data_IF_527792811791
#
_entry.id   IF_527792811791
#
_cell.length_a   1.000
_cell.length_b   1.000
_cell.length_c   1.000
_cell.angle_alpha   90.00
_cell.angle_beta   90.00
_cell.angle_gamma   90.00
#
_symmetry.space_group_name_H-M   'P 1'
#
loop_
_entity.id
_entity.type
_entity.pdbx_description
1 polymer ?
#
# COMPACT_ATOMS: atom_id res chain seq x y z
N UNK A 1 10.56 21.97 15.20
CA UNK A 1 10.36 20.14 15.36
C UNK A 1 8.86 21.36 15.71
N UNK A 2 8.04 21.16 15.01
CA UNK A 2 6.22 21.05 15.17
C UNK A 2 5.63 20.65 16.32
N UNK A 3 4.44 20.92 16.27
CA UNK A 3 3.69 20.07 17.43
C UNK A 3 3.12 19.10 16.89
N UNK A 4 2.81 18.89 15.49
CA UNK A 4 2.63 17.71 15.33
C UNK A 4 3.91 16.43 14.80
N UNK A 5 4.67 17.08 14.63
CA UNK A 5 6.39 16.27 14.45
C UNK A 5 5.90 15.32 15.92
N UNK A 6 6.01 16.61 17.29
CA UNK A 6 6.58 15.98 18.25
C UNK A 6 5.06 15.25 18.80
N UNK A 7 4.38 15.49 18.59
CA UNK A 7 3.10 14.59 18.71
C UNK A 7 3.39 12.45 18.26
N UNK A 8 3.65 12.80 16.76
CA UNK A 8 4.08 11.86 15.81
C UNK A 8 4.67 11.26 16.28
N UNK A 9 6.58 11.51 16.89
CA UNK A 9 7.57 11.30 17.49
C UNK A 9 6.85 10.06 18.56
N UNK A 10 5.74 11.15 20.02
CA UNK A 10 5.61 10.63 20.36
C UNK A 10 4.98 9.24 20.46
N UNK A 11 3.91 9.47 19.94
CA UNK A 11 3.10 8.32 19.64
C UNK A 11 3.77 6.84 18.68
N UNK A 12 4.78 7.47 17.75
CA UNK A 12 5.43 6.15 17.40
C UNK A 12 6.31 5.61 18.54
N UNK A 13 6.94 6.09 19.13
CA UNK A 13 7.80 5.90 20.41
C UNK A 13 6.67 4.89 21.62
N UNK A 14 5.47 5.40 21.57
CA UNK A 14 4.94 5.15 22.60
C UNK A 14 4.51 3.66 22.19
N UNK A 15 3.72 3.65 21.14
CA UNK A 15 2.91 2.63 20.28
C UNK A 15 4.14 1.24 20.68
N UNK A 16 5.64 1.22 19.95
CA UNK A 16 6.89 0.71 19.56
C UNK A 16 6.92 0.00 21.56
N UNK A 17 7.04 0.66 22.66
CA UNK A 17 6.56 0.76 23.74
C UNK A 17 5.94 -0.43 24.01
N UNK A 18 4.57 0.04 23.60
CA UNK A 18 3.06 -1.06 24.24
C UNK A 18 3.42 -2.24 23.19
N UNK A 19 4.04 -1.95 21.65
CA UNK A 19 3.81 -3.08 21.35
C UNK A 19 5.34 -4.65 21.81
N UNK A 20 6.03 -4.02 22.29
CA UNK A 20 7.32 -4.90 22.57
C UNK A 20 6.68 -5.78 24.09
N UNK A 21 6.41 -4.28 25.05
CA UNK A 21 5.90 -5.44 26.12
C UNK A 21 4.32 -5.97 25.78
N UNK A 22 3.57 -5.75 25.07
CA UNK A 22 2.21 -6.13 24.50
C UNK A 22 2.29 -7.62 24.52
N UNK A 23 1.69 -8.44 24.89
CA UNK A 23 0.65 -9.88 24.45
C UNK A 23 0.21 -9.68 23.46
N UNK A 24 0.12 -11.54 22.75
CA UNK A 24 -0.55 -11.76 21.51
C UNK A 24 -2.35 -10.66 21.18
N UNK A 25 -2.38 -10.31 22.28
CA UNK A 25 -4.16 -9.57 22.28
C UNK A 25 -4.04 -8.12 21.56
N UNK A 26 -2.56 -7.37 22.57
CA UNK A 26 -2.33 -5.93 21.79
C UNK A 26 -1.94 -5.98 20.59
N UNK A 27 -1.18 -7.13 20.29
CA UNK A 27 -0.43 -7.15 18.95
C UNK A 27 -1.86 -6.97 17.96
N UNK A 28 -2.78 -7.89 18.25
CA UNK A 28 -3.56 -8.29 16.92
C UNK A 28 -4.66 -6.99 17.64
N UNK A 29 -4.96 -6.29 18.49
CA UNK A 29 -5.83 -5.11 18.28
C UNK A 29 -4.74 -4.41 17.25
N UNK A 30 -4.12 -3.73 17.57
CA UNK A 30 -3.10 -2.50 16.63
C UNK A 30 -3.21 -2.78 15.34
N UNK A 31 -3.18 -4.57 15.05
CA UNK A 31 -3.71 -4.73 13.70
C UNK A 31 -4.78 -4.51 12.68
N UNK A 32 -5.52 -4.42 13.70
CA UNK A 32 -6.82 -4.61 13.12
C UNK A 32 -7.35 -3.06 13.25
N UNK A 33 -6.55 -1.98 14.40
CA UNK A 33 -6.90 -0.56 14.47
C UNK A 33 -6.33 0.17 12.91
N UNK A 34 -4.99 -0.29 12.39
CA UNK A 34 -4.09 -0.17 10.98
C UNK A 34 -5.47 -0.24 10.01
N UNK A 35 -5.77 -2.02 10.25
CA UNK A 35 -6.44 -1.91 8.69
C UNK A 35 -8.22 -1.44 8.47
N UNK A 36 -8.30 -1.76 9.42
CA UNK A 36 -9.86 -1.05 9.81
C UNK A 36 -9.90 0.06 8.70
N UNK A 37 -9.28 1.41 8.42
CA UNK A 37 -8.83 2.55 7.81
C UNK A 37 -8.01 2.66 6.37
N UNK A 38 -7.86 1.10 6.21
CA UNK A 38 -7.14 0.37 4.84
C UNK A 38 -8.40 0.46 3.77
N UNK A 39 -7.67 0.73 2.34
CA UNK A 39 -8.60 1.07 1.51
C UNK A 39 -9.74 -0.52 1.59
N UNK A 40 -10.72 0.01 0.89
CA UNK A 40 -11.93 -1.28 0.72
C UNK A 40 -13.47 -0.63 0.33
N UNK A 41 -14.90 -1.49 0.37
CA UNK A 41 -15.95 -0.92 -0.52
C UNK A 41 -16.47 1.03 0.26
N UNK A 42 -15.53 1.00 1.35
CA UNK A 42 -15.34 2.56 1.85
C UNK A 42 -14.09 2.52 1.72
N UNK A 43 -13.64 4.22 1.07
CA UNK A 43 -12.77 4.49 0.83
C UNK A 43 -12.00 5.07 2.00
N UNK A 44 -10.76 4.80 2.04
CA UNK A 44 -9.76 5.20 3.21
C UNK A 44 -9.86 6.50 3.96
N UNK A 45 -10.42 7.34 3.02
CA UNK A 45 -10.72 8.99 3.14
C UNK A 45 -11.92 8.93 3.54
N UNK A 46 -12.71 8.39 2.93
CA UNK A 46 -13.82 8.33 3.76
C UNK A 46 -14.12 7.84 5.41
N UNK A 47 -13.17 6.62 5.55
CA UNK A 47 -13.39 5.98 6.87
C UNK A 47 -12.24 7.09 7.90
N UNK A 48 -11.41 7.75 7.80
CA UNK A 48 -10.76 8.81 8.51
C UNK A 48 -11.94 9.78 8.25
N UNK A 49 -12.50 10.48 7.90
CA UNK A 49 -13.73 11.48 8.06
C UNK A 49 -15.07 11.07 9.45
N UNK A 50 -14.93 9.25 8.68
CA UNK A 50 -16.19 8.67 10.52
C UNK A 50 -15.31 8.70 11.30
N UNK A 51 -13.96 8.03 11.53
CA UNK A 51 -13.27 8.07 12.46
C UNK A 51 -12.97 9.36 13.08
N UNK A 52 -12.52 10.42 12.68
CA UNK A 52 -12.84 11.96 12.90
C UNK A 52 -13.91 12.02 13.73
N UNK A 53 -15.33 11.89 13.40
CA UNK A 53 -16.50 12.48 13.66
C UNK A 53 -16.84 11.18 14.94
N UNK A 54 -16.14 10.04 15.00
CA UNK A 54 -16.66 9.13 16.34
C UNK A 54 -16.15 9.80 17.30
N UNK A 55 -14.47 10.23 16.94
CA UNK A 55 -13.69 10.79 18.02
C UNK A 55 -14.13 12.17 18.63
N UNK A 56 -14.64 12.74 17.91
CA UNK A 56 -15.13 14.29 18.66
C UNK A 56 -16.09 13.71 19.19
N UNK A 57 -17.44 12.62 19.17
CA UNK A 57 -18.23 11.99 19.82
C UNK A 57 -17.99 11.70 21.00
N UNK A 58 -17.14 11.06 20.88
CA UNK A 58 -16.04 10.15 21.90
C UNK A 58 -15.18 11.26 22.78
N UNK A 59 -14.96 12.27 22.58
CA UNK A 59 -14.00 13.58 23.09
C UNK A 59 -12.89 13.13 23.12
N UNK A 60 -11.87 12.63 22.86
CA UNK A 60 -10.62 12.21 22.43
C UNK A 60 -10.01 13.12 21.69
N UNK A 61 -9.47 13.95 22.34
CA UNK A 61 -8.35 14.98 21.51
C UNK A 61 -7.27 14.25 20.58
N UNK A 62 -6.28 13.25 21.23
CA UNK A 62 -5.05 12.40 20.45
C UNK A 62 -6.31 12.14 19.04
N UNK A 63 -7.42 11.27 19.38
CA UNK A 63 -8.01 10.74 18.27
C UNK A 63 -8.78 11.44 17.52
N UNK A 64 -8.99 12.60 17.78
CA UNK A 64 -9.49 13.62 17.08
C UNK A 64 -8.25 14.26 16.15
N UNK A 65 -7.02 14.36 17.16
CA UNK A 65 -5.57 15.18 16.25
C UNK A 65 -5.24 14.16 14.65
N UNK A 66 -4.90 12.51 15.56
CA UNK A 66 -5.07 11.55 14.35
C UNK A 66 -5.65 11.58 13.22
N UNK A 67 -7.11 11.41 13.32
CA UNK A 67 -8.08 11.56 12.19
C UNK A 67 -8.05 12.42 11.86
N UNK A 68 -8.19 14.22 12.04
CA UNK A 68 -7.89 14.85 11.38
C UNK A 68 -6.90 15.71 10.68
N UNK A 69 -6.08 15.02 11.08
CA UNK A 69 -4.77 14.91 9.97
C UNK A 69 -4.95 14.26 8.64
N UNK A 70 -5.22 12.89 9.29
CA UNK A 70 -5.35 12.18 7.95
C UNK A 70 -5.89 12.57 7.27
N UNK A 71 -7.65 12.69 7.53
CA UNK A 71 -8.56 13.34 6.93
C UNK A 71 -8.08 14.25 5.86
N UNK A 72 -7.37 15.47 6.39
CA UNK A 72 -6.80 16.51 5.33
C UNK A 72 -5.71 16.03 4.43
N UNK A 73 -4.91 15.01 4.86
CA UNK A 73 -4.04 14.63 4.26
C UNK A 73 -4.25 13.61 2.95
N UNK A 74 -5.41 13.13 3.69
CA UNK A 74 -6.52 12.33 2.54
C UNK A 74 -7.46 12.87 1.53
N UNK A 75 -6.77 14.60 1.71
CA UNK A 75 -7.68 15.33 0.70
C UNK A 75 -8.89 15.77 1.10
N UNK A 76 -9.55 15.80 2.14
CA UNK A 76 -10.65 16.37 2.11
C UNK A 76 -10.61 18.06 2.28
N UNK A 77 -11.47 18.75 2.08
CA UNK A 77 -11.33 20.40 2.03
C UNK A 77 -11.73 20.62 3.23
N UNK A 78 -11.34 22.26 3.83
CA UNK A 78 -11.60 22.40 5.61
C UNK A 78 -13.26 22.37 5.51
N UNK A 79 -14.33 23.28 4.08
CA UNK A 79 -14.93 22.87 4.11
C UNK A 79 -16.10 21.64 4.75
N UNK A 80 -15.52 20.75 4.13
CA UNK A 80 -16.21 19.06 3.97
C UNK A 80 -15.93 18.40 5.88
N UNK A 81 -14.43 18.99 6.39
CA UNK A 81 -14.61 18.46 7.25
C UNK A 81 -15.44 19.54 8.29
N UNK A 82 -15.33 20.60 8.25
CA UNK A 82 -16.57 21.22 8.91
C UNK A 82 -18.03 20.98 8.86
N UNK A 83 -18.31 20.32 7.72
CA UNK A 83 -19.46 19.80 8.03
C UNK A 83 -19.84 18.29 8.77
N UNK A 84 -18.75 17.27 8.89
CA UNK A 84 -18.39 16.75 9.39
C UNK A 84 -18.58 17.12 11.30
N UNK A 85 -17.87 17.86 11.37
CA UNK A 85 -17.86 19.05 12.88
C UNK A 85 -19.81 18.75 13.04
N UNK A 86 -19.99 19.49 12.33
CA UNK A 86 -21.98 19.97 12.36
C UNK A 86 -22.31 18.77 12.68
N UNK A 87 -22.34 17.40 11.74
CA UNK A 87 -22.74 16.34 12.38
C UNK A 87 -22.30 15.40 13.69
N UNK A 88 -20.96 15.80 13.96
CA UNK A 88 -20.74 15.58 15.04
C UNK A 88 -21.00 16.03 16.59
N UNK A 89 -21.26 17.67 16.71
CA UNK A 89 -21.60 18.28 16.98
C UNK A 89 -23.53 17.65 17.56
N UNK A 90 -24.53 17.60 16.29
CA UNK A 90 -25.54 17.53 16.37
C UNK A 90 -25.30 16.00 17.33
N UNK A 91 -24.74 15.05 17.23
CA UNK A 91 -24.95 13.21 17.60
C UNK A 91 -24.38 13.76 19.23
N UNK A 92 -23.31 14.13 19.24
CA UNK A 92 -22.44 14.74 20.68
C UNK A 92 -22.84 15.96 21.56
N UNK A 93 -23.50 16.65 20.88
CA UNK A 93 -23.80 17.86 21.73
C UNK A 93 -22.91 19.27 21.77
N UNK A 94 -23.18 20.20 22.88
CA UNK A 94 -22.27 20.96 23.35
C UNK A 94 -21.37 20.58 23.93
N UNK A 95 -21.21 19.70 24.41
CA UNK A 95 -20.17 19.11 25.23
C UNK A 95 -18.52 18.74 23.73
N UNK A 96 -19.29 18.43 23.21
CA UNK A 96 -17.89 18.43 21.99
C UNK A 96 -17.37 19.66 21.53
N UNK A 97 -18.12 20.85 21.51
CA UNK A 97 -17.27 22.10 21.37
C UNK A 97 -16.39 22.69 22.16
N UNK A 98 -15.50 21.93 23.22
CA UNK A 98 -14.09 22.56 23.54
C UNK A 98 -12.82 21.58 22.76
N UNK A 99 -13.70 19.99 22.14
CA UNK A 99 -12.87 19.50 20.81
C UNK A 99 -12.90 19.92 19.96
N UNK A 100 -14.00 21.00 19.16
CA UNK A 100 -13.93 21.73 18.42
C UNK A 100 -13.10 22.59 18.31
N UNK A 101 -13.00 23.37 19.61
CA UNK A 101 -11.92 24.68 19.47
C UNK A 101 -10.72 23.94 19.29
N UNK A 102 -10.35 22.61 19.57
CA UNK A 102 -8.96 22.56 19.18
C UNK A 102 -8.92 21.77 17.80
N UNK A 103 -9.64 20.85 17.15
CA UNK A 103 -9.91 20.95 16.07
C UNK A 103 -9.88 21.78 15.18
N UNK A 104 -10.69 23.14 15.08
CA UNK A 104 -10.26 23.90 14.57
C UNK A 104 -8.40 24.76 14.97
N UNK A 105 -8.11 24.84 15.86
CA UNK A 105 -6.41 25.33 15.94
C UNK A 105 -5.99 24.63 15.11
N UNK A 106 -5.91 23.07 14.94
CA UNK A 106 -4.99 21.87 14.50
C UNK A 106 -5.04 22.59 12.89
N UNK A 107 -6.79 22.42 12.38
CA UNK A 107 -6.90 22.81 11.02
C UNK A 107 -6.47 24.66 10.73
N UNK A 108 -6.53 25.23 11.39
CA UNK A 108 -6.02 26.44 11.23
C UNK A 108 -4.54 26.11 11.19
N UNK A 109 -4.17 25.58 11.45
CA UNK A 109 -2.47 25.31 11.38
C UNK A 109 -1.99 24.32 10.10
N UNK A 110 -2.90 23.89 9.66
CA UNK A 110 -2.68 23.02 8.43
C UNK A 110 -2.76 24.06 6.74
N UNK A 111 -2.27 24.27 6.27
CA UNK A 111 -2.28 24.71 4.90
C UNK A 111 -3.86 23.58 3.83
N UNK A 112 -4.82 24.02 3.72
CA UNK A 112 -5.38 23.69 3.24
C UNK A 112 -5.36 24.29 1.74
N UNK A 113 -5.00 23.56 0.78
CA UNK A 113 -5.21 24.16 -0.44
C UNK A 113 -6.53 24.55 -1.22
N UNK A 114 -6.25 25.57 -1.34
CA UNK A 114 -7.90 26.63 -1.71
C UNK A 114 -8.36 25.59 -2.82
N UNK A 115 -9.56 25.41 -3.29
CA UNK A 115 -9.66 24.91 -4.64
C UNK A 115 -9.78 26.05 -6.14
N UNK A 116 -9.88 27.49 -5.58
CA UNK A 116 -9.40 28.73 -6.49
C UNK A 116 -8.02 28.63 -6.98
N UNK A 117 -7.09 27.88 -6.34
CA UNK A 117 -5.47 27.86 -6.27
C UNK A 117 -5.10 27.05 -7.24
N UNK A 118 -5.84 25.67 -7.85
CA UNK A 118 -5.62 24.52 -8.71
C UNK A 118 -5.46 24.79 -10.03
N UNK A 119 -5.83 26.10 -10.49
CA UNK A 119 -5.48 26.82 -11.56
C UNK A 119 -4.02 27.52 -12.06
N UNK A 120 -3.30 27.62 -11.18
CA UNK A 120 -1.97 28.68 -11.08
C UNK A 120 -0.63 27.58 -9.85
N UNK A 121 -1.00 26.74 -9.50
CA UNK A 121 0.52 26.43 -8.62
C UNK A 121 0.44 25.15 -9.02
N UNK A 122 0.80 24.78 -10.65
CA UNK A 122 1.19 23.42 -10.92
C UNK A 122 2.73 23.49 -11.19
N UNK A 123 4.08 24.29 -10.26
CA UNK A 123 5.14 24.32 -9.91
C UNK A 123 5.59 24.97 -8.76
N UNK A 124 5.86 23.80 -7.76
CA UNK A 124 6.57 24.10 -6.59
C UNK A 124 5.66 24.27 -5.41
N UNK A 125 5.65 22.63 -5.20
CA UNK A 125 5.77 22.41 -3.65
C UNK A 125 5.53 20.78 -3.37
N UNK A 126 6.93 20.12 -3.79
CA UNK A 126 6.68 18.67 -3.74
C UNK A 126 7.10 18.24 -2.52
N UNK A 127 5.87 17.66 -1.40
CA UNK A 127 6.56 16.65 -0.12
C UNK A 127 5.64 15.93 -0.06
N UNK A 128 5.86 14.62 -0.95
CA UNK A 128 5.59 13.48 -0.99
C UNK A 128 3.86 13.07 -0.73
N UNK A 129 3.01 12.83 -1.88
CA UNK A 129 2.16 12.24 -2.25
C UNK A 129 3.06 11.09 -1.90
N UNK A 130 2.62 9.59 -1.69
CA UNK A 130 2.93 8.72 -1.32
C UNK A 130 2.99 8.36 -3.19
N UNK A 131 4.23 8.55 -3.29
CA UNK A 131 4.38 8.17 -5.22
C UNK A 131 3.70 6.67 -5.26
N UNK A 132 2.34 6.80 -6.45
CA UNK A 132 1.96 5.42 -6.40
C UNK A 132 3.06 5.31 -7.89
N UNK A 133 2.66 3.37 -7.86
CA UNK A 133 3.93 2.49 -8.95
C UNK A 133 2.90 1.92 -9.66
N UNK A 134 2.91 1.59 -10.96
CA UNK A 134 2.42 0.42 -11.31
C UNK A 134 3.89 -0.73 -12.16
N UNK A 135 3.44 -1.99 -11.45
CA UNK A 135 4.93 -2.67 -11.72
C UNK A 135 3.67 -3.81 -12.69
N UNK A 136 4.32 -3.91 -13.63
CA UNK A 136 3.79 -4.72 -14.64
C UNK A 136 4.81 -6.26 -14.55
N UNK A 137 4.48 -7.28 -14.64
CA UNK A 137 5.60 -8.58 -14.44
C UNK A 137 4.79 -9.54 -15.20
N UNK A 138 5.99 -10.36 -16.03
CA UNK A 138 5.57 -11.45 -16.43
C UNK A 138 6.90 -12.47 -16.40
N UNK A 139 6.92 -13.90 -16.46
CA UNK A 139 7.56 -15.05 -16.98
C UNK A 139 7.41 -15.94 -17.68
N UNK A 140 8.36 -16.68 -18.42
CA UNK A 140 8.55 -17.55 -19.28
C UNK A 140 9.40 -18.44 -19.29
N UNK A 141 9.09 -19.01 -19.71
CA UNK A 141 10.33 -20.37 -19.82
C UNK A 141 10.02 -21.35 -20.84
N UNK A 142 10.96 -21.83 -22.27
CA UNK A 142 11.02 -22.83 -22.60
C UNK A 142 11.43 -24.30 -22.16
N UNK A 143 10.31 -24.98 -21.93
CA UNK A 143 10.65 -26.36 -20.99
C UNK A 143 10.08 -25.96 -19.25
N UNK A 144 9.85 -26.60 -19.04
CA UNK A 144 9.41 -26.72 -17.54
C UNK A 144 10.02 -27.80 -16.39
N UNK A 145 11.04 -27.73 -16.16
CA UNK A 145 11.99 -26.98 -15.93
C UNK A 145 12.82 -26.97 -17.65
N UNK A 146 13.17 -25.57 -17.73
CA UNK A 146 14.39 -25.21 -18.75
C UNK A 146 14.44 -24.27 -18.76
N UNK A 147 15.15 -23.20 -19.99
CA UNK A 147 15.53 -21.76 -20.00
C UNK A 147 14.48 -20.92 -19.99
N UNK A 148 14.42 -19.71 -18.98
CA UNK A 148 13.75 -19.31 -18.78
C UNK A 148 14.02 -17.69 -18.76
N UNK A 149 12.78 -17.22 -18.54
CA UNK A 149 13.42 -15.53 -18.51
C UNK A 149 12.06 -14.52 -17.79
N UNK A 150 12.67 -13.40 -17.02
CA UNK A 150 11.53 -12.36 -16.31
C UNK A 150 11.36 -11.46 -16.71
N UNK A 151 10.56 -10.56 -16.37
CA UNK A 151 10.39 -8.97 -16.99
C UNK A 151 9.44 -8.57 -16.52
N UNK A 152 9.78 -7.52 -15.87
CA UNK A 152 9.50 -5.96 -14.75
C UNK A 152 9.26 -4.32 -15.68
N UNK A 153 8.36 -4.25 -16.09
CA UNK A 153 8.06 -2.75 -16.18
C UNK A 153 7.58 -1.55 -15.11
N UNK A 154 8.04 -0.70 -14.69
CA UNK A 154 7.66 0.47 -13.59
C UNK A 154 7.35 1.58 -14.10
N UNK A 155 6.10 1.55 -13.98
CA UNK A 155 5.64 3.15 -14.08
C UNK A 155 5.09 3.98 -13.12
N UNK A 156 5.49 5.06 -12.75
CA UNK A 156 5.51 6.40 -11.62
C UNK A 156 4.35 7.16 -12.02
N UNK A 157 3.31 6.89 -10.87
CA UNK A 157 1.72 7.67 -11.73
C UNK A 157 0.97 6.90 -12.79
N UNK A 158 1.37 6.02 -13.49
CA UNK A 158 0.84 5.30 -14.39
C UNK A 158 1.40 5.65 -15.83
N UNK A 159 1.96 6.89 -16.21
CA UNK A 159 1.88 7.77 -17.14
C UNK A 159 3.56 7.92 -17.21
N UNK A 160 4.60 7.68 -16.29
CA UNK A 160 6.24 7.49 -16.35
C UNK A 160 6.60 6.21 -16.57
N UNK A 161 7.48 5.83 -17.47
CA UNK A 161 8.24 4.67 -17.83
C UNK A 161 9.33 4.54 -16.78
N UNK A 162 9.81 4.41 -15.81
CA UNK A 162 10.74 4.67 -14.75
C UNK A 162 11.91 3.98 -15.23
N UNK A 163 11.45 2.35 -14.82
CA UNK A 163 12.68 1.34 -15.58
C UNK A 163 12.28 0.01 -15.69
N UNK A 164 12.59 -0.75 -16.64
CA UNK A 164 12.06 -1.92 -17.10
C UNK A 164 13.50 -2.98 -16.88
N UNK A 165 13.18 -3.81 -16.39
CA UNK A 165 14.20 -5.09 -15.78
C UNK A 165 13.93 -6.45 -16.57
N UNK A 166 14.84 -7.27 -17.10
CA UNK A 166 14.46 -8.55 -17.21
C UNK A 166 15.56 -8.92 -17.01
N UNK A 167 15.50 -10.73 -17.24
CA UNK A 167 16.56 -11.38 -16.92
C UNK A 167 16.76 -12.83 -17.21
N UNK A 168 17.53 -14.07 -17.57
CA UNK A 168 17.31 -15.28 -17.83
C UNK A 168 18.08 -15.94 -16.49
N UNK A 169 17.76 -17.01 -16.68
CA UNK A 169 18.08 -18.59 -16.18
C UNK A 169 18.20 -19.88 -16.77
N UNK A 170 19.06 -20.30 -16.68
CA UNK A 170 19.20 -21.73 -17.87
C UNK A 170 18.43 -22.57 -17.64
N UNK A 171 17.88 -22.72 -16.24
CA UNK A 171 17.32 -24.42 -15.40
C UNK A 171 16.73 -23.75 -14.60
N UNK A 172 15.42 -23.51 -14.99
CA UNK A 172 14.26 -22.66 -14.42
C UNK A 172 13.02 -23.19 -14.40
N UNK A 173 11.79 -22.63 -13.69
CA UNK A 173 10.39 -22.65 -14.57
C UNK A 173 9.38 -21.55 -14.65
N UNK A 174 8.47 -21.73 -15.21
CA UNK A 174 7.48 -20.37 -15.21
C UNK A 174 7.61 -19.56 -13.81
N UNK A 175 6.75 -20.39 -13.01
CA UNK A 175 6.20 -19.91 -11.90
C UNK A 175 7.35 -19.57 -11.22
N UNK A 176 8.55 -19.98 -11.15
CA UNK A 176 9.80 -19.22 -10.75
C UNK A 176 10.14 -17.90 -11.47
N UNK A 177 10.08 -17.86 -12.91
CA UNK A 177 10.32 -16.39 -13.31
C UNK A 177 8.94 -15.69 -13.51
N UNK A 178 7.75 -16.14 -12.93
CA UNK A 178 6.78 -15.09 -12.82
C UNK A 178 6.91 -14.33 -11.25
N UNK A 179 7.33 -15.29 -10.18
CA UNK A 179 7.82 -15.03 -9.13
C UNK A 179 8.92 -13.97 -9.26
N UNK A 180 10.18 -14.03 -9.52
CA UNK A 180 11.50 -13.32 -9.89
C UNK A 180 11.19 -12.07 -10.80
N UNK A 181 10.07 -11.80 -11.59
CA UNK A 181 9.46 -10.46 -12.29
C UNK A 181 9.31 -9.44 -10.40
N UNK A 182 8.66 -10.46 -9.83
CA UNK A 182 8.04 -9.20 -9.49
C UNK A 182 8.98 -8.67 -8.30
N UNK A 183 9.70 -9.92 -7.44
CA UNK A 183 10.76 -9.36 -6.26
C UNK A 183 11.69 -8.20 -7.31
N UNK A 184 12.29 -8.34 -8.65
CA UNK A 184 13.17 -7.74 -9.24
C UNK A 184 12.50 -6.06 -9.43
N UNK A 185 11.31 -6.56 -9.81
CA UNK A 185 10.84 -4.96 -9.93
C UNK A 185 10.34 -4.26 -8.37
N UNK A 186 10.05 -5.30 -7.37
CA UNK A 186 9.34 -4.35 -6.28
C UNK A 186 11.26 -3.77 -5.28
N UNK A 187 11.97 -4.43 -6.00
CA UNK A 187 13.72 -3.73 -5.22
C UNK A 187 14.11 -2.79 -6.15
N UNK A 188 13.32 -2.35 -7.07
CA UNK A 188 13.45 -1.11 -8.18
C UNK A 188 12.57 0.00 -7.38
N UNK A 189 11.33 -0.33 -6.88
CA UNK A 189 10.74 0.83 -6.29
C UNK A 189 10.99 1.17 -4.99
N UNK A 190 11.03 1.94 -4.67
CA UNK A 190 11.06 3.23 -2.79
C UNK A 190 10.29 2.65 -2.24
N UNK A 191 11.12 1.88 -1.03
CA UNK A 191 10.23 1.47 0.29
C UNK A 191 9.46 2.42 0.62
N UNK A 192 8.05 1.29 1.20
CA UNK A 192 7.23 2.81 1.81
C UNK A 192 5.79 3.50 0.39
N UNK A 193 6.19 2.87 -0.61
CA UNK A 193 5.52 3.15 -1.84
C UNK A 193 4.27 2.28 -1.61
N UNK A 194 2.66 3.33 -2.43
CA UNK A 194 1.90 2.33 -2.81
C UNK A 194 2.04 1.33 -4.16
N UNK A 195 1.99 0.44 -4.80
CA UNK A 195 2.67 -0.35 -5.85
C UNK A 195 1.04 -1.43 -6.31
N UNK A 196 0.74 -0.84 -7.43
CA UNK A 196 -0.56 -1.63 -7.96
C UNK A 196 0.32 -2.95 -9.22
N UNK A 197 0.50 -3.92 -8.74
CA UNK A 197 0.93 -4.99 -9.29
C UNK A 197 0.31 -5.40 -10.64
N UNK A 198 0.58 -5.48 -11.73
CA UNK A 198 -0.08 -6.33 -12.77
C UNK A 198 0.19 -7.70 -13.44
N UNK A 199 -0.27 -8.83 -13.32
CA UNK A 199 0.33 -9.87 -13.68
C UNK A 199 -0.85 -10.61 -14.18
N UNK A 200 -0.60 -11.98 -15.45
CA UNK A 200 -1.69 -13.10 -15.96
C UNK A 200 -1.46 -13.73 -15.27
N UNK A 201 -0.30 -14.03 -14.02
CA UNK A 201 0.29 -15.22 -13.32
C UNK A 201 -1.12 -15.75 -12.29
N UNK A 202 -1.69 -16.52 -12.48
CA UNK A 202 -2.63 -16.64 -11.20
C UNK A 202 -2.21 -17.58 -9.98
N UNK A 203 -0.78 -17.78 -10.06
CA UNK A 203 0.00 -18.44 -9.51
C UNK A 203 0.51 -17.27 -8.33
N UNK A 204 1.40 -16.13 -8.95
CA UNK A 204 1.71 -14.99 -8.31
C UNK A 204 0.44 -14.30 -7.34
N UNK A 205 -0.95 -13.94 -8.20
CA UNK A 205 -1.68 -13.47 -7.77
C UNK A 205 -2.46 -14.27 -6.38
N UNK A 206 -2.88 -15.26 -6.55
CA UNK A 206 -3.35 -16.17 -5.62
C UNK A 206 -2.60 -16.37 -4.45
N UNK A 207 -0.97 -16.49 -4.65
CA UNK A 207 -0.29 -16.25 -3.74
C UNK A 207 0.17 -15.47 -2.49
N UNK A 208 0.09 -14.16 -3.19
CA UNK A 208 0.02 -12.86 -2.68
C UNK A 208 -1.18 -12.67 -1.80
N UNK A 209 -2.15 -12.82 -2.81
CA UNK A 209 -3.31 -12.10 -1.97
C UNK A 209 -4.26 -13.58 -0.71
N UNK A 210 -3.83 -14.89 -1.18
CA UNK A 210 -4.47 -15.72 -0.56
C UNK A 210 -3.86 -16.49 0.46
N UNK A 211 -2.35 -17.54 -0.07
CA UNK A 211 -1.98 -18.23 0.17
C UNK A 211 -0.61 -17.95 1.29
N UNK A 212 -0.04 -16.38 1.28
CA UNK A 212 1.25 -16.07 1.92
C UNK A 212 0.62 -16.60 3.54
N UNK A 213 -0.28 -15.62 4.28
CA UNK A 213 -0.56 -15.51 5.25
C UNK A 213 -0.79 -17.09 6.04
N UNK A 214 -1.37 -17.89 4.70
CA UNK A 214 -1.57 -19.59 5.68
C UNK A 214 -0.46 -19.79 5.48
N UNK A 215 0.92 -19.84 4.73
CA UNK A 215 1.75 -20.20 4.57
C UNK A 215 2.81 -19.81 5.79
N UNK A 216 3.04 -18.58 6.10
CA UNK A 216 3.50 -17.86 7.23
C UNK A 216 3.53 -18.92 8.56
N UNK A 217 1.93 -18.89 8.97
CA UNK A 217 1.33 -19.66 9.90
C UNK A 217 1.62 -21.20 10.18
N UNK A 218 1.46 -21.91 9.08
CA UNK A 218 2.05 -23.55 9.08
C UNK A 218 3.44 -23.79 8.67
N UNK A 219 4.42 -22.65 9.15
CA UNK A 219 5.92 -22.76 9.23
C UNK A 219 6.17 -23.26 7.40
N UNK A 220 5.69 -22.61 6.62
CA UNK A 220 5.81 -22.89 4.92
C UNK A 220 5.48 -24.65 4.49
N UNK A 221 4.22 -25.00 4.79
CA UNK A 221 3.63 -26.04 4.25
C UNK A 221 2.68 -26.11 3.82
N UNK A 222 2.33 -26.98 3.02
CA UNK A 222 0.83 -27.11 2.02
C UNK A 222 -0.08 -27.70 3.10
N UNK A 223 -1.33 -27.61 3.36
CA UNK A 223 -2.33 -28.73 3.58
C UNK A 223 -1.70 -30.39 3.57
N UNK A 224 -1.37 -30.78 2.31
CA UNK A 224 -0.67 -32.15 2.54
C UNK A 224 0.59 -32.51 3.46
N UNK A 225 0.40 -31.40 4.14
CA UNK A 225 2.21 -31.47 5.13
C UNK A 225 3.72 -31.23 4.33
N UNK A 226 3.55 -31.35 3.03
CA UNK A 226 4.74 -31.08 2.19
C UNK A 226 4.95 -29.44 2.17
N UNK A 227 6.69 -29.25 1.87
CA UNK A 227 7.28 -28.01 1.35
C UNK A 227 6.50 -27.61 0.72
N UNK A 228 6.35 -26.14 0.63
CA UNK A 228 5.62 -25.07 -0.19
C UNK A 228 7.12 -25.21 -1.86
N UNK A 229 5.80 -24.93 -2.80
CA UNK A 229 6.68 -25.15 -4.14
C UNK A 229 7.21 -23.67 -3.70
N UNK A 230 8.78 -23.47 -4.51
CA UNK A 230 9.22 -22.27 -4.66
C UNK A 230 9.06 -21.09 -3.25
N UNK A 231 9.63 -22.33 -2.11
CA UNK A 231 9.09 -21.56 -0.94
C UNK A 231 10.52 -20.53 -0.87
N UNK A 232 11.70 -20.52 -1.38
CA UNK A 232 13.03 -19.98 -1.42
C UNK A 232 12.45 -18.37 -1.95
N UNK A 233 11.97 -18.29 -3.37
CA UNK A 233 11.27 -16.99 -3.65
C UNK A 233 10.53 -16.43 -2.73
N UNK A 234 9.03 -17.36 -2.58
CA UNK A 234 8.27 -16.51 -1.35
C UNK A 234 8.79 -16.38 -0.15
N UNK A 235 9.50 -17.06 0.41
CA UNK A 235 10.29 -16.45 1.48
C UNK A 235 11.13 -14.87 1.32
N UNK A 236 11.42 -14.95 -0.02
CA UNK A 236 12.31 -13.79 -0.22
C UNK A 236 11.02 -12.64 -0.39
N UNK A 237 10.25 -12.73 -1.45
CA UNK A 237 8.89 -11.72 -1.34
C UNK A 237 8.42 -11.48 -0.44
N UNK A 238 8.24 -12.44 0.84
CA UNK A 238 7.27 -12.18 2.25
C UNK A 238 8.43 -11.44 3.25
N UNK A 239 9.08 -11.37 2.44
CA UNK A 239 10.13 -10.09 3.40
C UNK A 239 10.40 -8.73 2.51
N UNK A 240 10.27 -8.49 2.01
CA UNK A 240 10.24 -7.58 0.62
C UNK A 240 8.69 -6.79 0.52
N UNK A 241 7.47 -7.33 0.66
CA UNK A 241 6.43 -6.73 0.15
C UNK A 241 5.94 -6.51 1.43
N UNK A 242 6.53 -6.60 2.97
CA UNK A 242 6.55 -5.53 4.01
C UNK A 242 6.46 -4.58 3.93
N UNK A 243 7.66 -3.84 3.65
CA UNK A 243 7.72 -2.63 2.99
C UNK A 243 7.02 -1.57 1.72
N UNK A 244 5.72 -2.44 0.90
CA UNK A 244 5.29 -1.56 0.47
C UNK A 244 3.47 -1.77 0.91
N UNK A 245 2.58 -0.72 0.22
CA UNK A 245 1.18 -1.19 0.43
C UNK A 245 1.07 -1.50 -1.42
N UNK A 246 0.55 -3.08 -1.10
CA UNK A 246 0.57 -3.61 -2.61
C UNK A 246 -0.89 -3.96 -3.31
N UNK A 247 -1.67 -3.68 -3.92
CA UNK A 247 -2.60 -3.69 -4.43
C UNK A 247 -2.34 -4.87 -5.76
N UNK A 248 -3.50 -5.59 -6.46
CA UNK A 248 -2.90 -6.79 -7.23
C UNK A 248 -4.23 -6.51 -8.49
N UNK A 249 -3.82 -6.79 -9.93
CA UNK A 249 -4.76 -6.47 -10.78
C UNK A 249 -4.35 -7.67 -11.50
N UNK A 250 -5.68 -8.19 -11.87
CA UNK A 250 -5.40 -10.02 -13.05
C UNK A 250 -5.05 -8.90 -14.42
N UNK A 251 -4.36 -9.02 -15.12
CA UNK A 251 -4.53 -8.68 -16.73
C UNK A 251 -4.61 -9.99 -17.09
N UNK A 252 -5.76 -9.68 -18.02
CA UNK A 252 -5.64 -11.03 -19.19
C UNK A 252 -4.60 -11.25 -20.48
N UNK A 253 -4.13 -12.27 -20.53
CA UNK A 253 -3.24 -12.81 -21.29
C UNK A 253 -3.14 -12.26 -22.75
N UNK A 254 -2.57 -11.43 -23.53
CA UNK A 254 -2.77 -11.06 -24.58
C UNK A 254 -4.42 -10.28 -24.72
N UNK A 255 -4.90 -9.28 -24.54
CA UNK A 255 -5.84 -8.43 -24.11
C UNK A 255 -5.94 -7.66 -24.42
N UNK A 256 -4.22 -6.78 -25.25
CA UNK A 256 -4.23 -5.72 -25.65
C UNK A 256 -3.79 -4.66 -25.02
N UNK A 257 -3.21 -5.44 -23.56
CA UNK A 257 -2.99 -4.38 -23.05
C UNK A 257 -1.50 -4.01 -23.19
N UNK A 258 -0.85 -3.38 -23.18
CA UNK A 258 0.52 -2.22 -24.22
C UNK A 258 1.92 -3.02 -23.33
N UNK A 259 1.22 -2.82 -21.88
CA UNK A 259 2.50 -3.26 -20.57
C UNK A 259 2.62 -4.42 -20.73
N UNK A 260 1.55 -4.95 -20.49
CA UNK A 260 1.66 -6.55 -20.08
C UNK A 260 1.91 -7.23 -21.22
N UNK A 261 2.17 -7.06 -22.66
CA UNK A 261 2.46 -7.52 -24.04
C UNK A 261 4.15 -7.80 -24.10
N UNK A 262 4.63 -6.26 -23.57
CA UNK A 262 5.59 -5.67 -23.46
C UNK A 262 6.51 -6.79 -22.79
N UNK A 263 6.18 -7.05 -21.03
CA UNK A 263 6.70 -8.15 -20.29
C UNK A 263 6.59 -9.09 -20.59
N UNK A 264 5.94 -9.54 -21.49
CA UNK A 264 5.73 -10.88 -22.17
C UNK A 264 6.99 -11.24 -23.06
N UNK A 265 6.70 -10.29 -23.91
CA UNK A 265 7.49 -10.17 -24.79
C UNK A 265 9.20 -10.18 -24.49
N UNK A 266 9.56 -9.08 -23.14
CA UNK A 266 10.85 -9.12 -22.79
C UNK A 266 11.38 -10.20 -22.21
N UNK A 267 10.30 -10.83 -21.27
CA UNK A 267 10.62 -12.22 -20.42
C UNK A 267 10.73 -13.33 -21.88
N UNK A 268 10.29 -13.58 -22.95
CA UNK A 268 10.82 -14.36 -24.18
C UNK A 268 11.31 -14.39 -24.48
N UNK A 269 12.51 -13.22 -24.85
CA UNK A 269 13.68 -12.70 -25.71
C UNK A 269 14.80 -12.70 -24.80
N UNK A 270 14.89 -13.20 -23.21
CA UNK A 270 15.53 -13.59 -22.16
C UNK A 270 15.55 -14.64 -22.79
N UNK A 271 14.51 -16.01 -22.77
CA UNK A 271 14.89 -17.10 -23.05
C UNK A 271 15.91 -17.10 -24.31
N UNK A 272 15.96 -15.94 -25.49
CA UNK A 272 17.09 -16.11 -26.67
C UNK A 272 18.25 -16.20 -26.78
N UNK A 273 19.21 -15.27 -25.39
CA UNK A 273 20.18 -14.46 -25.41
C UNK A 273 21.06 -15.88 -24.62
N UNK A 274 21.19 -16.44 -26.30
CA UNK A 274 22.67 -17.44 -26.07
C UNK A 274 24.12 -16.16 -26.47
#
# INVERSE_FOLDING_TARGET
MTEQEEFDQFREKMNKVILEEGDLNTKRFFNLDNKVYAEGELSAKTKELLGLTASLVLRCDDCIRYHLVNAAEAGWSKKEIYEAFNVALLVGGSIVIPHLRRAAEILESYEFENEAAKEKTSSKNKIREAKKYQLYTDGACSGNPGPGGYAAIILENGEEELDQISGSAEDTTNNRMELKAVIEGLKRIPKGSSVEIFSDSTYVLKGLSKWLNTWRSNGWKTSAKKNVANRDLWQHLDKLISDYQLEFQKVKSHSGDEYNERVDSLAKNEIKKD
#
